data_IF_039973162574
#
_entry.id   IF_039973162574
#
_cell.length_a   1.000
_cell.length_b   1.000
_cell.length_c   1.000
_cell.angle_alpha   90.00
_cell.angle_beta   90.00
_cell.angle_gamma   90.00
#
_symmetry.space_group_name_H-M   'P 1'
#
loop_
_entity.id
_entity.type
_entity.pdbx_description
1 polymer ?
#
# COMPACT_ATOMS: atom_id res chain seq x y z
N UNK A 1 -15.94 1.76 2.55
CA UNK A 1 -14.61 0.61 1.43
C UNK A 1 -15.20 -0.85 2.17
N UNK A 2 -15.79 -1.84 1.38
CA UNK A 2 -16.34 -3.18 0.99
C UNK A 2 -15.06 -3.74 1.00
N UNK A 3 -14.43 -4.63 1.99
CA UNK A 3 -13.00 -4.95 1.96
C UNK A 3 -12.98 -6.75 1.96
N UNK A 4 -14.71 -7.12 1.94
CA UNK A 4 -14.76 -8.83 2.25
C UNK A 4 -14.50 -9.63 1.03
N UNK A 5 -14.23 -9.14 0.05
CA UNK A 5 -13.75 -9.85 -1.40
C UNK A 5 -12.47 -10.02 -1.48
N UNK A 6 -11.45 -9.45 -0.50
CA UNK A 6 -10.18 -9.96 -0.19
C UNK A 6 -9.69 -10.96 0.57
N UNK A 7 -11.26 -11.30 1.18
CA UNK A 7 -11.20 -12.49 2.25
C UNK A 7 -11.87 -13.54 2.12
N UNK A 8 -11.41 -15.21 2.31
CA UNK A 8 -12.17 -15.88 2.43
C UNK A 8 -13.39 -16.02 3.30
N UNK A 9 -12.44 -15.70 4.31
CA UNK A 9 -13.61 -15.47 5.87
C UNK A 9 -13.70 -14.89 5.88
N UNK A 10 -15.35 -14.10 6.62
CA UNK A 10 -15.95 -13.14 7.00
C UNK A 10 -14.88 -12.01 8.11
N UNK A 11 -15.18 -11.45 7.74
CA UNK A 11 -14.77 -9.79 8.08
C UNK A 11 -15.67 -9.61 9.66
N UNK A 12 -14.78 -9.71 10.61
CA UNK A 12 -15.09 -9.41 12.14
C UNK A 12 -15.16 -8.05 12.62
N UNK A 13 -14.44 -7.64 12.24
CA UNK A 13 -13.51 -6.29 11.97
C UNK A 13 -13.19 -5.54 11.03
N UNK A 14 -13.08 -4.46 11.03
CA UNK A 14 -12.86 -3.32 10.70
C UNK A 14 -12.04 -1.53 11.20
N UNK A 15 -11.21 -1.25 11.24
CA UNK A 15 -10.88 0.26 11.20
C UNK A 15 -10.29 0.81 10.55
N UNK A 16 -10.44 2.03 10.55
CA UNK A 16 -9.49 2.67 9.39
C UNK A 16 -8.43 3.51 10.18
N UNK A 17 -7.35 2.75 9.85
CA UNK A 17 -5.91 3.59 10.35
C UNK A 17 -5.82 5.31 10.08
N UNK A 18 -5.69 5.98 10.73
CA UNK A 18 -5.94 7.53 10.72
C UNK A 18 -4.65 7.25 10.20
N UNK A 19 -4.18 8.69 8.83
CA UNK A 19 -3.62 8.86 8.31
C UNK A 19 -2.11 9.63 9.60
N UNK A 20 -0.80 9.14 9.38
CA UNK A 20 0.32 9.64 10.19
C UNK A 20 0.28 11.33 9.84
N UNK A 21 0.07 11.50 8.61
CA UNK A 21 0.33 12.79 7.81
C UNK A 21 -0.46 13.05 6.69
N UNK A 22 -0.47 14.18 6.52
CA UNK A 22 -1.63 14.56 5.47
C UNK A 22 -1.52 14.33 3.96
N UNK A 23 -0.35 14.10 3.59
CA UNK A 23 -0.08 13.30 1.81
C UNK A 23 -0.57 11.91 1.90
N UNK A 24 -1.13 11.15 2.92
CA UNK A 24 -0.69 10.37 2.31
C UNK A 24 -0.98 9.59 1.10
N UNK A 25 -0.26 8.64 0.68
CA UNK A 25 -0.45 7.86 -0.74
C UNK A 25 -1.50 7.25 -0.68
N UNK A 26 -1.71 6.28 0.42
CA UNK A 26 -2.84 5.19 0.76
C UNK A 26 -3.70 5.35 2.05
N UNK A 27 -5.01 4.77 1.48
CA UNK A 27 -6.10 4.80 2.47
C UNK A 27 -5.06 3.02 3.06
N UNK A 28 -5.16 3.31 4.94
CA UNK A 28 -4.74 2.23 5.58
C UNK A 28 -5.71 1.91 6.47
N UNK A 29 -6.33 0.70 6.51
CA UNK A 29 -7.51 -0.30 7.42
C UNK A 29 -6.81 -1.34 8.14
N UNK A 30 -6.99 -1.25 9.17
CA UNK A 30 -6.57 -2.61 10.14
C UNK A 30 -8.13 -3.96 9.73
N UNK A 31 -7.85 -5.18 9.29
CA UNK A 31 -8.95 -6.21 8.90
C UNK A 31 -8.50 -6.80 9.85
N UNK A 32 -9.41 -7.75 10.45
CA UNK A 32 -9.65 -8.81 11.30
C UNK A 32 -10.89 -10.25 10.94
N UNK A 33 -10.43 -10.82 10.30
CA UNK A 33 -10.89 -12.50 10.62
C UNK A 33 -11.14 -13.52 11.18
N UNK A 34 -11.29 -14.36 11.51
CA UNK A 34 -11.31 -15.57 12.66
C UNK A 34 -9.90 -16.14 12.26
N UNK A 35 -8.91 -16.50 11.26
CA UNK A 35 -8.25 -16.60 11.07
C UNK A 35 -6.91 -15.94 11.32
N UNK A 36 -7.00 -14.27 11.11
CA UNK A 36 -5.87 -13.62 10.13
C UNK A 36 -6.36 -12.07 10.97
N UNK A 37 -5.61 -11.44 11.53
CA UNK A 37 -5.57 -10.15 11.65
C UNK A 37 -4.27 -9.31 10.62
N UNK A 38 -5.11 -8.59 9.76
CA UNK A 38 -4.00 -7.65 8.19
C UNK A 38 -4.04 -6.32 8.03
N UNK A 39 -3.10 -5.93 7.26
CA UNK A 39 -3.67 -4.51 7.21
C UNK A 39 -3.56 -3.84 5.53
N UNK A 40 -4.56 -3.55 5.52
CA UNK A 40 -5.12 -3.58 4.00
C UNK A 40 -4.45 -1.61 3.41
N UNK A 41 -3.48 -1.86 2.52
CA UNK A 41 -3.51 -0.49 1.84
C UNK A 41 -4.11 -0.48 0.60
N UNK A 42 -4.72 0.96 0.34
CA UNK A 42 -5.46 0.59 -0.82
C UNK A 42 -4.65 2.02 -1.51
N UNK A 43 -3.93 2.26 -2.76
CA UNK A 43 -3.16 3.27 -3.30
C UNK A 43 -4.51 4.57 -3.70
N UNK A 44 -3.99 5.86 -2.74
CA UNK A 44 -5.05 6.77 -3.65
C UNK A 44 -4.49 7.27 -5.08
N UNK A 45 -3.40 6.54 -5.66
CA UNK A 45 -3.00 6.91 -7.01
C UNK A 45 -4.22 6.34 -8.15
N UNK A 46 -4.72 7.23 -8.63
CA UNK A 46 -6.11 7.05 -9.32
C UNK A 46 -5.23 6.86 -10.85
N UNK A 47 -4.54 8.18 -11.09
CA UNK A 47 -3.87 8.45 -12.15
C UNK A 47 -2.34 8.43 -12.15
N UNK A 48 -1.80 7.41 -13.53
CA UNK A 48 -0.20 7.30 -13.56
C UNK A 48 0.40 8.38 -13.77
N UNK A 49 0.03 9.97 -13.68
CA UNK A 49 0.62 10.84 -13.93
C UNK A 49 0.58 11.99 -12.84
N UNK A 50 -0.06 11.91 -11.41
CA UNK A 50 -1.20 13.20 -10.61
C UNK A 50 -0.06 13.21 -9.59
N UNK A 51 1.40 13.01 -9.41
CA UNK A 51 2.00 13.35 -8.70
C UNK A 51 3.51 13.31 -8.98
N UNK A 52 4.60 14.05 -8.45
CA UNK A 52 6.55 14.13 -9.07
C UNK A 52 6.91 12.16 -8.29
N UNK A 53 6.29 12.19 -7.38
CA UNK A 53 6.94 10.83 -6.75
C UNK A 53 6.58 9.62 -7.84
N UNK A 54 5.00 9.63 -8.23
CA UNK A 54 5.04 8.73 -9.21
C UNK A 54 5.62 8.50 -10.67
N UNK A 55 5.85 9.56 -11.05
CA UNK A 55 6.82 10.06 -12.08
C UNK A 55 8.34 9.60 -11.92
N UNK A 56 8.78 9.93 -10.50
CA UNK A 56 10.47 9.95 -10.22
C UNK A 56 10.18 8.18 -10.08
N UNK A 57 10.11 7.55 -9.29
CA UNK A 57 9.69 5.81 -9.25
C UNK A 57 9.64 5.37 -10.65
N UNK A 58 8.70 5.87 -11.58
CA UNK A 58 8.40 5.38 -12.99
C UNK A 58 10.22 5.61 -13.67
N UNK A 59 11.03 6.85 -13.49
CA UNK A 59 12.08 7.36 -14.18
C UNK A 59 13.18 6.89 -13.51
N UNK A 60 13.26 6.76 -12.23
CA UNK A 60 14.63 6.74 -11.56
C UNK A 60 14.60 4.76 -11.09
N UNK A 61 13.18 4.08 -11.31
CA UNK A 61 13.45 2.57 -10.39
C UNK A 61 12.47 2.01 -11.74
N UNK A 62 11.91 2.44 -12.68
CA UNK A 62 11.80 1.43 -13.50
C UNK A 62 9.94 0.82 -13.07
N UNK A 63 9.70 1.58 -12.36
CA UNK A 63 8.82 0.88 -11.29
C UNK A 63 7.24 1.73 -11.75
N UNK A 64 5.72 1.15 -11.74
CA UNK A 64 5.21 1.49 -11.42
C UNK A 64 4.84 1.60 -9.71
N UNK A 65 4.91 2.43 -9.10
CA UNK A 65 4.23 2.31 -7.23
C UNK A 65 3.07 1.98 -7.03
N UNK A 66 2.05 1.92 -8.11
CA UNK A 66 0.57 1.04 -7.42
C UNK A 66 0.97 -0.19 -7.64
N UNK A 67 2.23 -0.93 -7.63
CA UNK A 67 2.18 -2.22 -7.48
C UNK A 67 3.11 -2.11 -6.26
N UNK A 68 2.84 -2.36 -5.08
CA UNK A 68 3.35 -2.48 -3.65
C UNK A 68 4.34 -3.18 -3.75
N UNK A 69 4.44 -4.37 -4.40
CA UNK A 69 5.18 -5.36 -4.26
C UNK A 69 6.55 -5.10 -4.78
N UNK A 70 6.71 -3.90 -6.56
CA UNK A 70 7.67 -3.81 -6.45
C UNK A 70 8.52 -2.95 -5.62
N UNK A 71 7.78 -2.34 -4.99
CA UNK A 71 8.23 -0.82 -3.98
C UNK A 71 9.28 -2.20 -2.01
N UNK A 72 8.40 -3.27 -2.23
CA UNK A 72 8.86 -4.15 -1.49
C UNK A 72 10.50 -4.37 -1.69
N UNK A 73 10.33 -4.71 -3.03
CA UNK A 73 11.72 -5.38 -3.66
C UNK A 73 12.38 -4.18 -3.38
N UNK A 74 12.63 -3.29 -3.99
CA UNK A 74 13.55 -1.79 -3.81
C UNK A 74 13.98 -1.72 -2.45
N UNK A 75 12.98 -1.75 -1.82
CA UNK A 75 13.37 -1.25 -0.43
C UNK A 75 14.25 -2.55 0.01
N UNK A 76 13.91 -3.31 -0.23
CA UNK A 76 14.67 -4.70 0.72
C UNK A 76 16.32 -4.48 -0.20
N UNK A 77 16.39 -4.25 -1.33
CA UNK A 77 17.35 -4.17 -2.22
C UNK A 77 18.48 -3.13 -2.19
N UNK A 78 17.38 -2.11 -1.97
CA UNK A 78 18.45 -0.55 -1.02
C UNK A 78 19.14 -1.44 0.35
N UNK A 79 18.16 -1.46 1.12
CA UNK A 79 18.41 -1.87 2.51
C UNK A 79 19.73 -3.03 2.37
N UNK A 80 19.88 -3.79 1.92
CA UNK A 80 21.09 -4.02 1.57
C UNK A 80 22.22 -3.51 0.62
N UNK A 81 22.01 -2.78 0.58
CA UNK A 81 23.09 -1.97 -0.49
C UNK A 81 23.97 -1.22 0.42
N UNK A 82 22.74 -0.46 1.51
CA UNK A 82 23.38 0.91 2.01
C UNK A 82 23.28 0.26 4.12
N UNK A 83 23.06 -0.75 4.43
CA UNK A 83 23.72 -1.82 5.78
C UNK A 83 24.74 -2.11 5.72
#
# INVERSE_FOLDING_TARGET
>A
MYLQYLFHEPIQYITKLTPSYEDQASDVSFVQTKRQAVVVRITRMVDEQSNDFGWKCKRIFGIDPRNVFSLERINNTLNNLTS
#
